data_IF_884775153352
#
_entry.id   IF_884775153352
#
_cell.length_a   1.000
_cell.length_b   1.000
_cell.length_c   1.000
_cell.angle_alpha   90.00
_cell.angle_beta   90.00
_cell.angle_gamma   90.00
#
_symmetry.space_group_name_H-M   'P 1'
#
loop_
_entity.id
_entity.type
_entity.pdbx_description
1 polymer ?
#
# COMPACT_ATOMS: atom_id res chain seq x y z
N UNK A 1 -20.97 -15.50 6.59
CA UNK A 1 -22.00 -14.08 7.08
C UNK A 1 -21.66 -14.15 8.50
N UNK A 2 -21.79 -14.82 9.57
CA UNK A 2 -21.29 -13.99 10.78
C UNK A 2 -20.26 -13.48 10.40
N UNK A 3 -19.16 -13.41 10.49
CA UNK A 3 -17.98 -13.17 10.55
C UNK A 3 -17.26 -11.84 9.72
N UNK A 4 -18.43 -11.72 8.47
CA UNK A 4 -18.59 -10.43 7.74
C UNK A 4 -19.33 -9.96 8.38
N UNK A 5 -20.54 -9.72 8.96
CA UNK A 5 -21.13 -8.84 9.91
C UNK A 5 -20.03 -8.43 11.11
N UNK A 6 -19.79 -9.36 12.08
CA UNK A 6 -19.11 -9.15 12.86
C UNK A 6 -17.38 -8.06 12.57
N UNK A 7 -17.16 -7.76 10.93
CA UNK A 7 -16.40 -6.64 10.85
C UNK A 7 -17.13 -5.31 10.19
N UNK A 8 -18.26 -5.33 9.80
CA UNK A 8 -19.13 -4.29 9.26
C UNK A 8 -20.18 -3.46 10.16
N UNK A 9 -20.46 -4.50 11.52
CA UNK A 9 -21.00 -4.18 12.74
C UNK A 9 -20.55 -4.37 13.84
N UNK A 10 -19.57 -4.66 13.62
CA UNK A 10 -18.61 -4.90 14.98
C UNK A 10 -18.97 -3.88 16.50
N UNK A 11 -18.55 -4.40 17.72
CA UNK A 11 -18.87 -3.19 18.69
C UNK A 11 -18.05 -2.29 18.55
N UNK A 12 -16.70 -1.91 18.25
CA UNK A 12 -16.03 -0.97 18.39
C UNK A 12 -16.13 -0.14 16.88
N UNK A 13 -16.11 1.14 16.47
CA UNK A 13 -16.56 1.47 15.16
C UNK A 13 -14.81 1.49 14.75
N UNK A 14 -13.92 1.95 14.71
CA UNK A 14 -12.90 2.22 14.66
C UNK A 14 -11.90 1.02 14.00
N UNK A 15 -12.80 -0.48 13.95
CA UNK A 15 -12.62 -1.82 13.01
C UNK A 15 -13.35 -1.80 11.92
N UNK A 16 -14.22 -1.01 11.80
CA UNK A 16 -15.60 -1.51 11.07
C UNK A 16 -15.28 -1.22 9.42
N UNK A 17 -15.33 -2.17 8.94
CA UNK A 17 -14.64 -2.07 7.65
C UNK A 17 -15.88 -1.05 6.98
N UNK A 18 -15.39 0.26 6.13
CA UNK A 18 -16.53 1.11 5.14
C UNK A 18 -16.10 0.29 3.93
N UNK A 19 -17.75 -0.08 3.44
CA UNK A 19 -18.20 -1.15 2.63
C UNK A 19 -18.63 0.14 1.38
N UNK A 20 -18.81 1.33 1.37
CA UNK A 20 -19.10 2.85 0.91
C UNK A 20 -18.04 2.96 0.18
N UNK A 21 -16.98 2.98 0.52
CA UNK A 21 -16.04 3.51 -0.03
C UNK A 21 -15.14 2.41 -1.06
N UNK A 22 -14.60 2.90 -2.23
CA UNK A 22 -14.29 1.78 -2.98
C UNK A 22 -13.01 1.09 -2.32
N UNK A 23 -12.85 -0.43 -2.60
CA UNK A 23 -11.22 -1.31 -2.36
C UNK A 23 -10.40 -0.40 -2.98
N UNK A 24 -8.79 -0.61 -2.48
CA UNK A 24 -7.93 -0.40 -2.70
C UNK A 24 -6.99 -1.57 -2.38
N UNK A 25 -6.91 -2.84 -3.02
CA UNK A 25 -6.44 -3.74 -2.33
C UNK A 25 -4.35 -3.38 -2.85
N UNK A 26 -4.79 -2.49 -3.85
CA UNK A 26 -3.25 -2.49 -4.40
C UNK A 26 -2.86 -0.91 -5.26
N UNK A 27 -2.41 -0.48 -5.16
CA UNK A 27 -2.01 0.56 -6.18
C UNK A 27 -0.40 0.89 -6.96
N UNK A 28 -0.79 0.54 -7.96
CA UNK A 28 1.33 1.00 -8.48
C UNK A 28 1.01 -0.25 -9.90
N UNK A 29 1.80 -0.34 -10.23
CA UNK A 29 2.69 -1.23 -11.60
C UNK A 29 2.83 -2.68 -10.50
N UNK A 30 2.43 -3.62 -11.11
CA UNK A 30 3.00 -4.35 -10.54
C UNK A 30 4.08 -5.40 -10.64
N UNK A 31 4.69 -4.26 -11.84
CA UNK A 31 6.10 -4.99 -11.83
C UNK A 31 7.52 -3.46 -11.29
N UNK A 32 6.14 -2.90 -10.44
CA UNK A 32 7.32 -1.95 -10.00
C UNK A 32 8.24 -2.38 -9.28
N UNK A 33 9.60 -1.89 -9.39
CA UNK A 33 10.84 -2.42 -8.90
C UNK A 33 10.93 -2.28 -7.08
N UNK A 34 10.54 -1.33 -6.65
CA UNK A 34 10.04 -0.99 -5.24
C UNK A 34 8.52 -0.99 -4.68
N UNK A 35 8.30 -2.16 -3.87
CA UNK A 35 6.90 -2.33 -3.21
C UNK A 35 7.18 -2.57 -1.86
N UNK A 36 6.22 -1.67 -1.23
CA UNK A 36 5.46 -1.20 -0.10
C UNK A 36 4.72 -2.41 0.56
N UNK A 37 4.88 -3.21 1.71
CA UNK A 37 3.51 -3.82 2.39
C UNK A 37 2.87 -2.93 3.55
N UNK A 38 1.63 -2.88 3.27
CA UNK A 38 0.96 -1.73 4.12
C UNK A 38 -0.17 -2.90 4.68
N UNK A 39 -1.14 -2.32 5.58
CA UNK A 39 -2.26 -3.40 6.51
C UNK A 39 -3.52 -2.78 5.58
N UNK A 40 -3.80 -1.62 5.89
CA UNK A 40 -5.44 -1.11 4.96
C UNK A 40 -5.24 -0.20 4.56
N UNK A 41 -6.41 0.32 3.72
CA UNK A 41 -6.74 2.20 3.68
C UNK A 41 -7.02 2.49 5.13
N UNK A 42 -6.38 3.67 5.37
CA UNK A 42 -6.87 4.34 6.29
C UNK A 42 -8.26 5.08 5.99
N UNK A 43 -8.87 4.77 6.98
CA UNK A 43 -10.21 6.08 6.54
C UNK A 43 -9.88 7.03 7.28
N UNK A 44 -9.82 8.41 6.37
CA UNK A 44 -10.52 9.94 6.78
C UNK A 44 -11.82 9.79 6.49
N UNK A 45 -12.32 11.29 7.84
CA UNK A 45 -13.24 11.90 7.69
C UNK A 45 -13.57 12.41 6.11
N UNK A 46 -12.79 12.53 5.59
CA UNK A 46 -12.98 13.43 3.89
C UNK A 46 -12.68 12.44 2.87
N UNK A 47 -12.42 10.91 3.40
CA UNK A 47 -12.54 9.52 2.22
C UNK A 47 -14.02 10.08 1.14
N UNK A 48 -15.07 9.63 1.82
CA UNK A 48 -16.61 10.16 1.18
C UNK A 48 -16.49 11.54 0.16
N UNK A 49 -16.40 12.70 0.74
CA UNK A 49 -16.30 13.67 -0.31
C UNK A 49 -15.40 13.30 -1.22
N UNK A 50 -13.74 12.86 -0.97
CA UNK A 50 -13.04 12.81 -2.00
C UNK A 50 -13.81 11.90 -2.91
N UNK A 51 -14.08 10.63 -2.85
CA UNK A 51 -14.53 9.60 -3.76
C UNK A 51 -15.45 9.59 -4.42
N UNK A 52 -16.80 10.42 -4.19
CA UNK A 52 -17.89 11.44 -4.54
C UNK A 52 -17.82 12.09 -5.75
N UNK A 53 -16.18 12.50 -5.71
CA UNK A 53 -15.73 13.72 -7.02
C UNK A 53 -15.61 12.95 -8.35
N UNK A 54 -15.81 13.58 -9.19
CA UNK A 54 -16.64 12.95 -10.98
C UNK A 54 -14.89 12.06 -11.41
N UNK A 55 -14.91 11.35 -11.57
CA UNK A 55 -13.46 10.34 -11.95
C UNK A 55 -12.45 9.59 -10.97
N UNK A 56 -13.14 10.04 -9.63
CA UNK A 56 -11.75 9.35 -8.85
C UNK A 56 -12.33 7.83 -8.17
N UNK A 57 -13.44 7.28 -8.13
CA UNK A 57 -13.84 5.90 -8.01
C UNK A 57 -13.40 5.46 -9.51
N UNK A 58 -14.00 5.69 -10.56
CA UNK A 58 -13.97 5.13 -11.76
C UNK A 58 -12.14 4.67 -11.82
N UNK A 59 -11.21 6.00 -11.50
CA UNK A 59 -10.02 5.33 -11.66
C UNK A 59 -9.65 4.77 -10.86
N UNK A 60 -9.99 4.63 -9.35
CA UNK A 60 -9.51 3.63 -8.46
C UNK A 60 -10.02 1.81 -8.80
N UNK A 61 -10.83 1.67 -9.36
CA UNK A 61 -11.21 0.78 -9.86
C UNK A 61 -10.76 0.26 -11.26
N UNK A 62 -10.01 1.10 -12.01
CA UNK A 62 -9.78 0.94 -13.20
C UNK A 62 -8.04 -0.27 -12.95
N UNK A 63 -7.67 0.84 -11.62
CA UNK A 63 -6.97 0.29 -11.15
C UNK A 63 -6.76 -1.21 -11.06
N UNK A 64 -7.56 -1.29 -10.47
CA UNK A 64 -7.89 -2.61 -10.21
C UNK A 64 -8.38 -3.96 -11.53
N UNK A 65 -8.88 -3.46 -12.06
CA UNK A 65 -9.11 -4.02 -13.41
C UNK A 65 -8.29 -4.19 -14.36
N UNK A 66 -7.08 -3.53 -14.71
CA UNK A 66 -6.03 -3.29 -15.61
C UNK A 66 -5.26 -4.77 -14.86
N UNK A 67 -4.75 -5.21 -16.01
CA UNK A 67 -4.08 -6.24 -15.87
C UNK A 67 -2.64 -5.46 -15.60
N UNK A 68 -1.72 -5.79 -14.59
CA UNK A 68 -0.47 -5.38 -14.48
C UNK A 68 -0.46 -4.19 -13.71
N UNK A 69 -1.88 -3.70 -13.21
CA UNK A 69 -1.78 -2.31 -13.07
C UNK A 69 -1.91 -1.12 -13.50
N UNK A 70 -1.96 -0.17 -13.16
CA UNK A 70 -1.88 1.41 -13.15
C UNK A 70 -0.74 2.47 -12.42
N UNK A 71 0.15 3.09 -13.30
CA UNK A 71 0.74 4.28 -12.60
C UNK A 71 -0.42 4.68 -10.63
N UNK A 72 0.25 4.85 -9.78
CA UNK A 72 -0.30 4.78 -9.00
C UNK A 72 -0.88 6.58 -8.82
N UNK A 73 -2.03 6.78 -8.97
CA UNK A 73 -3.09 7.91 -9.50
C UNK A 73 -3.12 8.90 -8.44
N UNK A 74 -2.89 8.35 -7.42
CA UNK A 74 -2.61 9.33 -6.29
C UNK A 74 -0.97 10.31 -6.35
N UNK A 75 -0.27 9.71 -7.08
CA UNK A 75 1.44 10.47 -7.58
C UNK A 75 0.95 11.70 -9.12
N UNK A 76 -0.22 11.45 -9.51
CA UNK A 76 -0.39 12.05 -10.92
C UNK A 76 -0.33 13.63 -10.75
N UNK A 77 -0.86 13.90 -9.54
CA UNK A 77 -1.15 15.14 -9.17
C UNK A 77 -2.51 15.95 -9.76
N UNK A 78 -3.28 14.92 -10.14
CA UNK A 78 -4.97 15.26 -10.43
C UNK A 78 -5.09 15.37 -9.37
N UNK A 79 -5.33 15.36 -8.24
CA UNK A 79 -5.92 15.40 -7.29
C UNK A 79 -5.09 15.57 -5.67
N UNK A 80 -4.89 16.70 -5.87
CA UNK A 80 -3.45 16.95 -5.03
C UNK A 80 -3.79 17.19 -3.28
N UNK A 81 -5.46 17.51 -3.12
CA UNK A 81 -5.95 17.19 -1.63
C UNK A 81 -7.07 16.13 -1.16
N UNK A 82 -7.02 14.92 -2.09
CA UNK A 82 -7.52 13.57 -2.04
C UNK A 82 -6.72 13.17 -1.08
N UNK A 83 -6.92 12.72 0.24
CA UNK A 83 -6.53 12.13 1.69
C UNK A 83 -5.51 11.31 0.84
N UNK A 84 -5.31 10.20 -0.31
CA UNK A 84 -4.30 9.16 -0.08
C UNK A 84 -3.17 10.10 -1.35
N UNK A 85 -3.34 11.29 -1.55
CA UNK A 85 -2.31 12.17 -2.37
C UNK A 85 -1.43 13.03 -1.48
N UNK A 86 -2.27 12.99 -0.22
CA UNK A 86 -1.51 13.42 0.62
C UNK A 86 -0.73 13.22 1.33
N UNK A 87 -1.20 11.72 1.93
CA UNK A 87 -0.83 10.09 2.39
C UNK A 87 0.52 10.00 1.81
N UNK A 88 0.34 9.99 0.72
CA UNK A 88 1.49 9.54 -0.83
C UNK A 88 2.58 10.61 -0.50
N UNK A 89 2.29 12.19 -0.86
CA UNK A 89 3.73 13.11 -0.61
C UNK A 89 4.30 13.04 0.47
N UNK A 90 3.04 12.61 1.68
CA UNK A 90 3.94 12.48 3.09
C UNK A 90 5.21 11.63 2.97
N UNK A 91 4.85 10.57 3.02
CA UNK A 91 5.72 9.09 3.06
C UNK A 91 6.33 9.21 1.61
N UNK A 92 6.48 9.57 0.37
CA UNK A 92 7.59 9.16 -0.47
C UNK A 92 8.34 11.11 -0.27
N UNK A 93 8.43 11.73 0.81
CA UNK A 93 8.83 13.25 0.79
C UNK A 93 10.57 13.05 0.82
N UNK A 94 10.73 12.20 1.25
CA UNK A 94 12.60 11.87 1.43
C UNK A 94 12.78 11.03 0.16
N UNK A 95 12.03 10.67 -0.61
CA UNK A 95 12.55 10.85 -1.91
C UNK A 95 12.17 11.80 -3.00
N UNK A 96 11.49 12.26 -3.14
CA UNK A 96 11.27 13.50 -3.37
C UNK A 96 12.66 14.80 -3.28
N UNK A 97 12.56 14.61 -2.03
CA UNK A 97 13.89 14.94 -1.60
C UNK A 97 15.51 14.70 -2.29
N UNK A 98 15.67 13.53 -2.76
CA UNK A 98 17.07 13.71 -3.40
C UNK A 98 16.84 13.65 -5.15
N UNK A 99 15.78 14.02 -5.31
CA UNK A 99 15.58 14.58 -6.95
C UNK A 99 14.27 13.35 -7.79
N UNK A 100 13.89 13.10 -7.15
CA UNK A 100 12.50 11.90 -7.40
C UNK A 100 11.31 12.20 -7.84
N UNK A 101 11.00 12.35 -9.28
CA UNK A 101 9.76 12.97 -9.24
C UNK A 101 8.45 11.83 -8.93
N UNK A 102 7.28 12.64 -8.64
CA UNK A 102 5.89 11.91 -8.60
C UNK A 102 5.76 10.87 -9.63
N UNK A 103 6.31 11.46 -10.73
CA UNK A 103 5.60 10.54 -11.86
C UNK A 103 6.05 9.42 -12.16
N UNK A 104 7.68 9.58 -11.63
CA UNK A 104 8.76 8.20 -11.72
C UNK A 104 8.05 7.28 -10.76
N UNK A 105 8.30 7.85 -9.39
CA UNK A 105 7.63 7.13 -8.18
C UNK A 105 6.45 6.73 -8.54
N UNK A 106 5.34 6.97 -9.23
CA UNK A 106 3.91 6.84 -9.86
C UNK A 106 3.98 5.35 -10.56
N UNK A 107 5.04 5.16 -11.05
CA UNK A 107 5.62 4.62 -11.75
C UNK A 107 6.59 2.90 -11.29
N UNK A 108 7.36 3.54 -10.58
CA UNK A 108 8.41 2.87 -9.24
C UNK A 108 7.68 1.84 -8.24
N UNK A 109 6.61 2.43 -7.73
CA UNK A 109 6.25 2.12 -6.41
C UNK A 109 5.16 1.66 -6.45
N UNK A 110 4.40 0.15 -6.23
CA UNK A 110 3.42 -1.01 -6.03
C UNK A 110 3.49 -0.61 -4.30
N UNK A 111 2.63 -0.44 -3.50
CA UNK A 111 1.62 -0.64 -2.84
C UNK A 111 1.02 -1.89 -2.36
N UNK A 112 1.22 -2.78 -1.57
CA UNK A 112 0.62 -3.97 -1.30
C UNK A 112 -0.45 -3.75 -0.07
N UNK A 113 -1.73 -3.75 -0.14
CA UNK A 113 -2.67 -3.85 1.30
C UNK A 113 -2.53 -5.65 1.54
N UNK A 114 -2.87 -5.32 2.66
CA UNK A 114 -2.61 -6.75 3.54
C UNK A 114 -4.74 -7.17 3.16
N UNK A 115 -5.48 -6.20 3.18
CA UNK A 115 -6.67 -6.17 2.87
C UNK A 115 -7.16 -4.69 2.24
N UNK A 116 -7.77 -4.71 0.91
CA UNK A 116 -8.06 -3.76 0.25
C UNK A 116 -8.86 -2.96 1.02
N UNK A 117 -10.12 -3.17 2.16
CA UNK A 117 -10.64 -2.05 2.57
C UNK A 117 -10.72 -1.41 3.81
N UNK A 118 -11.09 -0.02 3.37
CA UNK A 118 -10.98 0.62 4.19
C UNK A 118 -11.10 0.49 6.05
N UNK A 119 -10.23 1.20 6.86
CA UNK A 119 -10.93 1.57 8.60
C UNK A 119 -10.39 2.70 8.84
N UNK A 120 -10.62 3.07 9.87
CA UNK A 120 -9.75 4.04 10.99
C UNK A 120 -8.86 3.26 11.65
N UNK A 121 -8.44 1.81 11.74
CA UNK A 121 -7.55 1.53 12.45
C UNK A 121 -7.71 -0.12 11.77
N UNK A 122 -6.30 -0.34 11.88
CA UNK A 122 -6.09 -2.42 11.19
C UNK A 122 -6.58 -2.91 12.16
N UNK A 123 -7.20 -4.02 11.96
CA UNK A 123 -7.36 -5.21 12.65
C UNK A 123 -7.12 -6.28 11.83
N UNK A 124 -6.69 -7.47 12.34
CA UNK A 124 -6.72 -8.54 11.63
C UNK A 124 -8.53 -9.10 11.31
N UNK A 125 -8.63 -9.35 10.13
CA UNK A 125 -10.11 -10.23 9.90
C UNK A 125 -9.76 -11.38 9.65
N UNK A 126 -11.06 -12.08 10.23
CA UNK A 126 -10.54 -13.66 11.34
C UNK A 126 -11.06 -14.88 10.07
N UNK A 127 -10.76 -14.61 8.73
CA UNK A 127 -10.73 -15.02 7.54
C UNK A 127 -9.78 -14.45 6.68
N UNK A 128 -9.03 -15.52 5.45
CA UNK A 128 -8.89 -14.93 4.45
C UNK A 128 -9.92 -14.42 3.10
N UNK A 129 -9.77 -13.08 2.92
CA UNK A 129 -10.88 -12.74 1.72
C UNK A 129 -9.90 -13.11 0.56
N UNK A 130 -11.06 -13.71 -0.68
CA UNK A 130 -10.46 -13.64 -1.56
C UNK A 130 -9.17 -13.10 -2.49
N UNK A 131 -9.45 -11.67 -2.54
CA UNK A 131 -8.82 -10.60 -2.89
C UNK A 131 -7.19 -10.51 -2.18
N UNK A 132 -7.21 -11.12 -1.09
CA UNK A 132 -5.83 -11.29 -0.11
C UNK A 132 -5.08 -12.11 -1.02
N UNK A 133 -5.57 -13.31 -1.68
CA UNK A 133 -4.66 -14.55 -2.45
C UNK A 133 -4.24 -14.04 -3.25
N UNK A 134 -4.73 -13.36 -3.99
CA UNK A 134 -4.11 -12.10 -5.57
C UNK A 134 -3.04 -11.27 -5.20
N UNK A 135 -3.09 -10.60 -3.43
CA UNK A 135 -2.10 -9.81 -3.37
C UNK A 135 -1.28 -10.65 -2.56
N UNK A 136 -1.20 -11.67 -2.29
CA UNK A 136 0.17 -12.47 -2.06
C UNK A 136 0.61 -12.92 -2.80
N UNK A 137 0.12 -13.34 -4.41
CA UNK A 137 0.38 -13.93 -5.27
C UNK A 137 1.13 -12.60 -6.23
N UNK A 138 1.32 -11.43 -5.82
CA UNK A 138 1.72 -10.24 -6.14
C UNK A 138 3.16 -9.96 -5.79
N UNK A 139 3.25 -10.23 -3.98
CA UNK A 139 4.57 -10.19 -3.39
C UNK A 139 5.47 -11.63 -3.68
N UNK A 140 4.77 -12.74 -4.16
CA UNK A 140 5.53 -13.56 -4.73
C UNK A 140 6.15 -13.34 -6.09
N UNK A 141 5.31 -12.79 -6.60
CA UNK A 141 5.85 -12.22 -8.39
C UNK A 141 6.58 -11.10 -7.94
N UNK A 142 6.65 -10.24 -7.02
CA UNK A 142 7.80 -9.08 -6.80
C UNK A 142 9.37 -9.76 -6.39
N UNK A 143 9.17 -10.67 -5.38
CA UNK A 143 9.86 -11.88 -4.96
C UNK A 143 11.07 -12.41 -6.01
N UNK A 144 10.25 -13.30 -7.09
CA UNK A 144 10.57 -13.59 -8.41
C UNK A 144 11.20 -12.91 -9.20
N UNK A 145 11.23 -11.68 -8.82
CA UNK A 145 11.86 -10.63 -10.12
C UNK A 145 13.27 -9.77 -9.30
N UNK A 146 13.47 -10.24 -8.00
CA UNK A 146 14.26 -9.59 -7.09
C UNK A 146 13.93 -8.02 -6.72
N UNK A 147 12.29 -7.45 -6.73
CA UNK A 147 11.98 -6.43 -6.18
C UNK A 147 12.37 -6.26 -4.49
N UNK A 148 12.67 -5.04 -4.31
CA UNK A 148 13.32 -4.56 -2.88
C UNK A 148 11.55 -4.49 -2.30
N UNK A 149 10.80 -4.66 -1.18
CA UNK A 149 9.97 -4.67 -0.72
C UNK A 149 10.46 -4.02 1.14
N UNK A 150 9.32 -3.42 1.10
CA UNK A 150 9.62 -2.73 2.34
C UNK A 150 8.49 -2.98 3.38
N UNK A 151 8.75 -3.93 4.63
CA UNK A 151 8.85 -4.84 5.41
C UNK A 151 8.30 -3.94 6.41
N UNK A 152 6.77 -3.14 6.34
CA UNK A 152 6.61 -2.49 7.56
C UNK A 152 5.68 -3.01 9.35
N UNK A 153 4.53 -1.91 8.74
CA UNK A 153 3.51 -1.86 10.09
C UNK A 153 2.61 -3.55 9.43
N UNK A 154 2.53 -4.17 10.29
CA UNK A 154 2.11 -5.91 10.43
C UNK A 154 3.17 -6.84 9.77
N UNK A 155 4.43 -6.30 9.92
CA UNK A 155 5.33 -7.29 9.28
C UNK A 155 5.23 -8.85 9.80
N UNK A 156 4.65 -9.42 11.02
CA UNK A 156 4.42 -10.05 11.76
C UNK A 156 3.22 -11.18 10.58
N UNK A 157 2.31 -10.25 10.87
CA UNK A 157 1.48 -10.85 9.82
C UNK A 157 1.58 -11.14 8.68
N UNK A 158 2.31 -10.37 7.82
CA UNK A 158 2.81 -10.53 6.42
C UNK A 158 3.47 -11.98 6.48
N UNK A 159 4.65 -12.32 7.47
CA UNK A 159 5.23 -13.27 7.36
C UNK A 159 4.79 -14.60 8.18
N UNK A 160 3.40 -14.48 8.29
CA UNK A 160 2.01 -15.41 8.73
C UNK A 160 2.14 -15.78 7.58
N UNK A 161 1.58 -14.81 6.30
CA UNK A 161 1.13 -15.28 5.04
C UNK A 161 1.75 -15.96 3.90
N UNK A 162 2.94 -15.09 4.10
CA UNK A 162 4.39 -15.50 3.47
C UNK A 162 5.53 -15.61 3.63
N UNK A 163 5.53 -16.64 4.92
CA UNK A 163 6.64 -17.41 5.04
C UNK A 163 8.13 -16.89 4.39
N UNK A 164 7.97 -16.96 2.90
CA UNK A 164 9.48 -16.74 2.43
C UNK A 164 9.70 -15.34 2.75
N UNK A 165 8.94 -14.24 3.00
CA UNK A 165 9.35 -12.90 3.46
C UNK A 165 10.88 -13.38 4.19
N UNK A 166 10.76 -14.34 5.79
CA UNK A 166 11.79 -14.11 6.65
C UNK A 166 13.00 -14.46 5.71
N UNK A 167 13.08 -15.07 4.91
CA UNK A 167 14.28 -14.99 4.14
C UNK A 167 14.85 -14.72 2.92
N UNK A 168 13.75 -13.66 2.11
CA UNK A 168 14.05 -12.60 1.07
C UNK A 168 15.13 -11.72 1.15
N UNK A 169 15.90 -11.94 0.69
CA UNK A 169 17.26 -10.96 0.96
C UNK A 169 17.16 -9.58 0.60
N UNK A 170 15.94 -9.17 -0.19
CA UNK A 170 15.78 -7.58 -0.48
C UNK A 170 14.19 -7.23 0.19
N UNK A 171 14.62 -7.48 1.66
CA UNK A 171 13.56 -7.15 2.43
C UNK A 171 14.42 -5.71 3.21
N UNK A 172 13.61 -4.99 3.28
CA UNK A 172 14.16 -3.71 4.08
C UNK A 172 12.96 -3.69 5.01
N UNK A 173 13.39 -2.89 6.41
CA UNK A 173 12.37 -3.01 7.48
C UNK A 173 13.09 -1.46 7.91
N UNK A 174 11.93 -0.64 8.05
CA UNK A 174 12.17 0.59 8.82
C UNK A 174 12.46 0.83 10.50
N UNK A 175 12.68 1.38 10.41
CA UNK A 175 13.25 1.42 12.00
C UNK A 175 12.13 1.34 13.27
N UNK A 176 11.18 2.43 12.38
CA UNK A 176 10.03 2.17 13.46
C UNK A 176 8.56 1.75 12.24
N UNK A 177 8.18 0.68 13.20
CA UNK A 177 6.73 0.00 12.64
C UNK A 177 5.53 1.09 12.33
N UNK A 178 5.54 1.96 12.99
CA UNK A 178 3.93 3.28 12.82
C UNK A 178 4.23 4.40 11.89
N UNK A 179 5.52 4.96 11.58
CA UNK A 179 5.43 5.77 10.89
C UNK A 179 5.81 5.07 9.05
N UNK A 180 5.30 5.06 7.81
CA UNK A 180 5.17 4.96 6.54
C UNK A 180 6.48 5.77 5.76
N UNK A 181 6.95 6.79 6.72
CA UNK A 181 7.96 7.44 5.38
C UNK A 181 8.84 6.90 5.10
N UNK A 182 9.16 7.04 3.69
CA UNK A 182 10.64 6.17 2.77
C UNK A 182 11.59 7.86 3.20
N UNK A 183 12.57 7.73 3.82
CA UNK A 183 13.58 8.69 3.82
C UNK A 183 14.80 8.01 4.59
N UNK A 184 15.92 8.49 4.17
CA UNK A 184 17.04 8.05 4.64
C UNK A 184 17.13 8.04 6.93
N UNK A 185 16.61 8.71 7.45
CA UNK A 185 16.20 8.71 8.69
C UNK A 185 15.43 7.47 8.61
N UNK A 186 15.05 6.83 8.34
CA UNK A 186 14.00 5.54 8.42
C UNK A 186 14.92 4.35 8.45
N UNK A 187 15.19 4.24 7.59
CA UNK A 187 16.07 2.75 7.15
C UNK A 187 17.58 2.88 7.77
N UNK A 188 18.63 1.85 7.99
CA UNK A 188 19.65 1.62 7.67
C UNK A 188 20.27 2.44 6.59
N UNK A 189 21.89 2.73 6.40
CA UNK A 189 22.10 3.29 5.38
C UNK A 189 22.32 2.74 3.92
N UNK A 190 22.28 1.30 4.15
CA UNK A 190 22.36 0.35 3.90
C UNK A 190 21.26 -0.26 2.97
N UNK A 191 19.90 -0.81 3.53
CA UNK A 191 18.53 -0.26 3.28
C UNK A 191 17.95 0.88 2.44
N UNK A 192 18.45 2.02 3.32
CA UNK A 192 18.15 3.36 2.30
C UNK A 192 18.72 3.05 0.64
N UNK A 193 20.18 2.95 0.65
CA UNK A 193 20.35 2.70 -0.53
C UNK A 193 19.81 1.75 -1.40
N UNK A 194 19.66 0.12 -0.92
CA UNK A 194 18.86 -0.48 -1.75
C UNK A 194 17.57 0.22 -2.71
N UNK A 195 16.78 0.47 -1.42
CA UNK A 195 15.64 1.67 -1.92
C UNK A 195 16.17 2.43 -2.97
N UNK A 196 16.84 3.61 -2.88
CA UNK A 196 17.48 4.10 -4.12
C UNK A 196 17.53 3.45 -5.59
N UNK A 197 18.67 2.74 -4.73
CA UNK A 197 19.35 1.84 -6.45
C UNK A 197 18.05 1.22 -7.16
N UNK A 198 16.72 0.71 -6.33
CA UNK A 198 16.07 -0.04 -7.54
C UNK A 198 14.70 0.98 -7.93
N UNK A 199 15.36 2.32 -7.71
CA UNK A 199 14.69 3.31 -8.41
C UNK A 199 15.11 4.21 -9.36
N UNK A 200 16.93 3.78 -9.88
CA UNK A 200 17.52 4.22 -10.35
C UNK A 200 17.25 3.70 -12.24
N UNK A 201 15.99 2.67 -12.07
CA UNK A 201 15.72 1.93 -13.25
C UNK A 201 15.00 2.51 -14.50
#
# INVERSE_FOLDING_TARGET
MQALRATTTGANPKYRLDLALPPEPFLGLHDAPLVTLLANPGRSESDPAAYARPGITPRTLHNIATDGGTPNHFLSGAEPDHPGSLWWRRTLRGLTTLGHSYEELSRTVLALQFHGYHSPEWRPIPFTLPSQSFTFDLVRRAMSRDAVIILGRIADVWTIAIPELRSYPNVVTPKTRRNAAISRGMFTPQDFERITDALAV
#
